data_IF_943812233797
#
_entry.id   IF_943812233797
#
_cell.length_a   1.000
_cell.length_b   1.000
_cell.length_c   1.000
_cell.angle_alpha   90.00
_cell.angle_beta   90.00
_cell.angle_gamma   90.00
#
_symmetry.space_group_name_H-M   'P 1'
#
loop_
_entity.id
_entity.type
_entity.pdbx_description
1 polymer ?
#
# COMPACT_ATOMS: atom_id res chain seq x y z
N UNK A 1 -12.19 -11.83 16.15
CA UNK A 1 -13.20 -13.25 16.36
C UNK A 1 -13.21 -12.69 14.86
N UNK A 2 -13.09 -13.71 13.51
CA UNK A 2 -12.28 -14.73 13.61
C UNK A 2 -11.57 -13.85 11.97
N UNK A 3 -10.33 -14.34 12.28
CA UNK A 3 -9.16 -13.62 10.98
C UNK A 3 -9.33 -15.82 10.65
N UNK A 4 -9.93 -15.63 9.76
CA UNK A 4 -10.41 -17.02 8.81
C UNK A 4 -8.87 -17.47 8.26
N UNK A 5 -8.31 -18.37 8.97
CA UNK A 5 -7.73 -19.41 8.53
C UNK A 5 -8.30 -20.13 7.32
N UNK A 6 -8.04 -19.45 6.00
CA UNK A 6 -8.30 -20.41 4.66
C UNK A 6 -6.69 -21.26 4.16
N UNK A 7 -6.86 -22.64 4.15
CA UNK A 7 -5.85 -23.51 3.78
C UNK A 7 -6.42 -23.92 2.68
N UNK A 8 -5.01 -23.78 1.89
CA UNK A 8 -5.19 -24.18 0.05
C UNK A 8 -5.22 -25.25 -0.05
N UNK A 9 -5.69 -26.01 -1.14
CA UNK A 9 -5.97 -27.62 -1.41
C UNK A 9 -4.10 -28.16 -1.13
N UNK A 10 -3.28 -27.67 -1.20
CA UNK A 10 -1.29 -27.71 -1.75
C UNK A 10 -1.07 -27.88 -0.13
N UNK A 11 -1.78 -27.67 1.20
CA UNK A 11 -1.15 -27.73 2.65
C UNK A 11 -1.26 -26.17 2.98
N UNK A 12 -1.03 -25.04 2.28
CA UNK A 12 -0.13 -24.16 2.62
C UNK A 12 -1.10 -23.02 3.12
N UNK A 13 -0.83 -22.74 4.17
CA UNK A 13 -1.54 -21.14 5.04
C UNK A 13 -1.81 -20.10 4.91
N UNK A 14 -2.30 -19.23 3.87
CA UNK A 14 -2.14 -18.33 3.95
C UNK A 14 -2.88 -16.96 4.88
N UNK A 15 -2.24 -17.38 6.31
CA UNK A 15 -2.09 -16.82 7.81
C UNK A 15 -2.09 -15.03 7.07
N UNK A 16 -2.95 -14.57 6.86
CA UNK A 16 -2.98 -13.17 7.22
C UNK A 16 -1.43 -11.92 6.08
N UNK A 17 -1.81 -12.38 5.08
CA UNK A 17 -1.16 -11.38 4.12
C UNK A 17 -1.93 -10.15 3.59
N UNK A 18 -3.37 -10.02 3.23
CA UNK A 18 -4.20 -9.07 2.84
C UNK A 18 -3.67 -7.39 2.91
N UNK A 19 -3.80 -7.52 3.93
CA UNK A 19 -3.26 -5.86 4.32
C UNK A 19 -1.97 -5.30 3.63
N UNK A 20 -0.94 -6.43 3.63
CA UNK A 20 -0.01 -5.69 2.70
C UNK A 20 0.16 -6.36 1.36
N UNK A 21 -1.24 -6.77 0.78
CA UNK A 21 -0.96 -6.63 -0.90
C UNK A 21 -1.58 -5.58 -1.49
N UNK A 22 -2.17 -4.57 -1.10
CA UNK A 22 -2.62 -3.41 -1.51
C UNK A 22 -1.27 -2.29 -1.07
N UNK A 23 -1.40 -0.99 -1.73
CA UNK A 23 -0.08 -0.22 -1.54
C UNK A 23 -0.82 0.34 -0.56
N UNK A 24 0.88 0.66 0.01
CA UNK A 24 1.20 0.97 1.48
C UNK A 24 2.02 2.33 1.40
N UNK A 25 1.59 3.35 1.14
CA UNK A 25 2.56 4.49 1.65
C UNK A 25 2.85 4.87 2.90
N UNK A 26 4.33 5.37 2.68
CA UNK A 26 5.14 5.85 3.68
C UNK A 26 5.70 7.14 3.51
N UNK A 27 5.63 7.98 4.42
CA UNK A 27 5.98 9.33 4.47
C UNK A 27 7.45 9.49 5.90
N UNK A 28 8.12 10.00 5.49
CA UNK A 28 9.40 10.56 6.53
C UNK A 28 9.33 11.54 7.46
N UNK A 29 8.15 11.47 8.43
CA UNK A 29 7.58 12.39 8.88
C UNK A 29 7.06 11.78 9.91
N UNK A 30 6.95 12.31 11.39
CA UNK A 30 5.78 11.63 12.73
C UNK A 30 4.71 12.07 12.10
N UNK A 31 3.88 11.22 12.67
CA UNK A 31 1.99 11.53 12.60
C UNK A 31 1.63 12.49 12.83
N UNK A 32 1.72 12.90 14.20
CA UNK A 32 1.47 14.55 13.94
C UNK A 32 1.49 14.99 12.93
N UNK A 33 2.57 15.45 12.33
CA UNK A 33 2.97 16.38 11.48
C UNK A 33 2.41 15.99 9.96
N UNK A 34 2.54 14.66 9.80
CA UNK A 34 1.63 14.24 8.52
C UNK A 34 0.36 14.47 8.63
N UNK A 35 -0.14 14.40 9.72
CA UNK A 35 -1.55 14.58 9.95
C UNK A 35 -2.07 15.91 9.65
N UNK A 36 -1.47 16.56 10.61
CA UNK A 36 -1.61 18.16 10.09
C UNK A 36 -1.25 18.65 9.29
N UNK A 37 -0.19 18.53 8.14
CA UNK A 37 -0.17 18.76 6.50
C UNK A 37 -1.39 18.59 5.88
N UNK A 38 -1.78 16.96 5.82
CA UNK A 38 -2.80 16.13 5.64
C UNK A 38 -4.07 17.01 5.48
N UNK A 39 -4.40 17.24 6.92
CA UNK A 39 -5.65 17.95 7.37
C UNK A 39 -6.20 19.43 6.58
N UNK A 40 -4.95 20.01 6.85
CA UNK A 40 -4.71 21.44 6.37
C UNK A 40 -4.69 21.65 4.84
N UNK A 41 -3.78 20.51 3.73
CA UNK A 41 -4.20 20.49 2.71
C UNK A 41 -5.95 19.99 2.15
N UNK A 42 -5.89 19.22 2.58
CA UNK A 42 -7.31 17.99 2.55
C UNK A 42 -8.53 19.32 2.55
N UNK A 43 -8.44 19.86 3.32
CA UNK A 43 -9.30 20.90 3.69
C UNK A 43 -9.66 22.14 2.84
N UNK A 44 -8.51 22.43 2.18
CA UNK A 44 -8.64 23.14 1.25
C UNK A 44 -9.38 23.09 -0.28
N UNK A 45 -9.20 21.99 -0.80
CA UNK A 45 -10.03 21.32 -1.58
C UNK A 45 -11.35 20.92 -1.16
N UNK A 46 -11.98 21.21 0.30
CA UNK A 46 -13.44 20.60 0.76
C UNK A 46 -14.06 19.22 0.72
N UNK A 47 -14.90 18.80 1.29
CA UNK A 47 -16.29 18.00 0.93
C UNK A 47 -15.19 16.94 1.30
N UNK A 48 -14.74 16.60 2.40
CA UNK A 48 -13.84 15.78 3.47
C UNK A 48 -14.18 15.90 4.66
N UNK A 49 -13.93 14.39 5.19
CA UNK A 49 -13.98 14.35 7.39
C UNK A 49 -13.08 13.81 7.32
N UNK A 50 -12.76 14.30 8.43
CA UNK A 50 -11.22 13.72 9.32
C UNK A 50 -11.42 13.03 10.76
N UNK A 51 -11.78 11.83 10.95
CA UNK A 51 -11.83 11.23 12.34
C UNK A 51 -10.70 10.46 12.85
N UNK A 52 -10.08 10.92 14.01
CA UNK A 52 -8.97 9.94 14.85
C UNK A 52 -9.42 8.79 14.97
N UNK A 53 -8.71 7.84 14.98
CA UNK A 53 -8.68 6.93 15.84
C UNK A 53 -7.88 6.17 16.66
N UNK A 54 -8.27 5.47 17.17
CA UNK A 54 -7.54 5.25 18.43
C UNK A 54 -7.51 3.32 19.06
N UNK A 55 -7.31 2.58 17.72
CA UNK A 55 -7.58 1.03 17.82
C UNK A 55 -6.29 0.17 17.06
N UNK A 56 -6.21 -0.96 17.42
CA UNK A 56 -4.99 -1.85 16.73
C UNK A 56 -5.18 -1.56 15.27
N UNK A 57 -4.22 -1.78 14.91
CA UNK A 57 -4.17 -2.16 13.16
C UNK A 57 -5.26 -2.60 12.27
N UNK A 58 -5.63 -3.91 12.74
CA UNK A 58 -6.88 -4.33 11.98
C UNK A 58 -7.86 -3.58 12.09
N UNK A 59 -8.39 -3.46 13.07
CA UNK A 59 -9.90 -2.44 13.03
C UNK A 59 -9.72 -1.33 12.45
N UNK A 60 -8.45 -0.65 12.79
CA UNK A 60 -8.44 0.83 11.78
C UNK A 60 -8.89 -0.11 10.29
N UNK A 61 -8.05 -0.37 9.82
CA UNK A 61 -7.86 -1.38 8.36
C UNK A 61 -9.70 -1.61 8.03
N UNK A 62 -10.29 -2.09 8.94
CA UNK A 62 -11.75 -2.51 8.94
C UNK A 62 -12.87 -1.26 8.28
N UNK A 63 -12.37 -0.23 8.74
CA UNK A 63 -13.09 1.49 8.10
C UNK A 63 -12.38 1.82 6.69
N UNK A 64 -11.41 0.63 6.30
CA UNK A 64 -11.36 0.60 4.61
C UNK A 64 -12.36 0.07 3.81
N UNK A 65 -13.06 -0.88 4.55
CA UNK A 65 -13.80 -1.51 4.23
C UNK A 65 -15.46 -1.15 3.22
N UNK A 66 -15.97 -1.39 2.44
CA UNK A 66 -15.73 -2.29 1.55
C UNK A 66 -14.37 -1.94 0.42
N UNK A 67 -13.88 -2.41 -0.38
CA UNK A 67 -12.95 -2.38 -1.34
C UNK A 67 -13.73 -1.35 -2.21
N UNK A 68 -12.98 -0.51 -3.06
CA UNK A 68 -14.04 0.48 -3.82
C UNK A 68 -13.56 1.35 -4.55
N UNK A 69 -13.86 1.18 -5.92
CA UNK A 69 -13.63 2.23 -6.82
C UNK A 69 -14.33 2.99 -8.12
N UNK A 70 -14.28 4.57 -7.97
CA UNK A 70 -12.94 4.91 -7.43
C UNK A 70 -12.90 4.74 -5.69
N UNK A 71 -11.80 4.67 -4.90
CA UNK A 71 -11.58 4.94 -3.38
C UNK A 71 -12.19 6.42 -3.00
N UNK A 72 -12.80 6.36 -2.03
CA UNK A 72 -12.65 7.53 -1.49
C UNK A 72 -12.68 7.58 0.00
N UNK A 73 -12.08 6.31 0.49
CA UNK A 73 -11.49 6.52 1.98
C UNK A 73 -10.00 6.10 2.15
N UNK A 74 -8.79 7.11 3.16
CA UNK A 74 -7.97 6.58 3.44
C UNK A 74 -7.54 6.70 4.68
N UNK A 75 -6.40 6.10 5.37
CA UNK A 75 -6.02 6.05 6.55
C UNK A 75 -4.63 6.27 6.41
N UNK A 76 -4.25 6.99 7.48
CA UNK A 76 -2.80 7.53 8.13
C UNK A 76 -2.83 7.14 8.87
N UNK A 77 -2.14 5.97 9.55
CA UNK A 77 -1.36 5.42 11.01
C UNK A 77 0.13 5.34 11.09
N UNK A 78 0.20 5.66 12.64
CA UNK A 78 1.40 5.81 13.23
C UNK A 78 2.07 4.59 13.07
N UNK A 79 3.50 4.70 13.62
CA UNK A 79 4.37 3.61 13.31
C UNK A 79 5.57 3.29 14.18
N UNK A 80 5.86 2.77 14.91
CA UNK A 80 6.89 2.23 16.03
C UNK A 80 7.93 3.30 15.50
N UNK A 81 8.38 3.60 14.48
CA UNK A 81 9.37 4.25 13.94
C UNK A 81 9.02 5.50 14.06
N UNK A 82 9.46 6.82 14.79
CA UNK A 82 8.63 8.07 14.89
C UNK A 82 8.66 8.91 13.90
N UNK A 83 10.05 8.30 12.80
CA UNK A 83 10.12 9.12 11.44
C UNK A 83 9.24 8.49 10.66
N UNK A 84 8.59 7.63 10.52
CA UNK A 84 7.69 7.18 9.61
C UNK A 84 6.27 7.34 10.06
N UNK A 85 5.34 7.51 9.14
CA UNK A 85 3.59 7.42 8.96
C UNK A 85 3.85 6.44 8.14
N UNK A 86 2.56 5.67 8.05
CA UNK A 86 2.07 4.55 7.00
C UNK A 86 0.96 5.63 6.29
N UNK A 87 0.25 5.32 5.03
CA UNK A 87 -0.71 5.72 4.31
C UNK A 87 -1.12 4.62 4.09
N UNK A 88 -2.84 4.20 3.78
CA UNK A 88 -3.60 3.09 3.57
C UNK A 88 -4.39 3.88 2.35
N UNK A 89 -4.60 2.98 1.83
CA UNK A 89 -6.18 3.19 0.68
C UNK A 89 -7.16 2.07 1.22
N UNK A 90 -8.65 2.56 0.48
CA UNK A 90 -9.54 1.68 0.05
C UNK A 90 -9.41 1.56 -1.12
N UNK A 91 -8.55 0.58 -1.69
CA UNK A 91 -8.35 -0.19 -2.91
C UNK A 91 -7.82 0.09 -4.06
N UNK A 92 -7.28 1.53 -4.16
CA UNK A 92 -6.79 2.15 -5.24
C UNK A 92 -5.37 3.36 -4.78
N UNK A 93 -4.92 3.25 -5.73
CA UNK A 93 -3.40 4.47 -5.79
C UNK A 93 -3.85 5.84 -5.17
N UNK A 94 -3.02 5.86 -3.71
CA UNK A 94 -3.38 7.52 -3.59
C UNK A 94 -2.35 8.26 -4.07
N UNK A 95 -2.74 9.25 -4.63
CA UNK A 95 -1.95 10.33 -4.77
C UNK A 95 -1.50 11.70 -3.31
N UNK A 96 -2.53 11.14 -2.86
CA UNK A 96 -2.75 12.25 -1.32
C UNK A 96 -0.77 12.13 -0.53
N UNK A 97 -0.20 10.56 -0.25
CA UNK A 97 0.75 10.40 0.36
C UNK A 97 2.01 11.10 -0.10
N UNK A 98 1.89 11.16 -1.99
CA UNK A 98 2.72 11.95 -2.78
C UNK A 98 3.12 13.51 -2.35
N UNK A 99 1.55 14.00 -2.59
CA UNK A 99 1.02 15.42 -2.30
C UNK A 99 2.15 15.68 -1.11
N UNK A 100 1.70 15.22 -0.14
CA UNK A 100 1.81 15.34 1.75
C UNK A 100 3.23 15.48 1.60
N UNK A 101 3.55 14.35 0.75
CA UNK A 101 5.23 13.63 1.41
C UNK A 101 6.03 15.20 0.19
N UNK A 102 6.11 15.53 -0.90
CA UNK A 102 6.46 17.02 -1.53
C UNK A 102 6.16 18.15 -0.83
N UNK A 103 4.95 18.07 -0.12
CA UNK A 103 4.72 19.72 0.89
C UNK A 103 5.65 19.78 2.18
N UNK A 104 5.52 18.45 3.13
CA UNK A 104 6.91 18.34 3.87
C UNK A 104 8.11 18.33 3.64
N UNK A 105 8.92 18.07 2.18
CA UNK A 105 10.19 18.17 1.77
C UNK A 105 10.52 16.91 2.18
N UNK A 106 9.96 15.68 2.08
CA UNK A 106 9.67 14.55 3.05
C UNK A 106 10.41 13.10 2.02
N UNK A 107 11.30 12.07 2.53
CA UNK A 107 11.27 11.26 1.91
C UNK A 107 9.83 10.34 1.79
N UNK A 108 9.18 9.72 0.67
CA UNK A 108 7.84 9.02 0.50
C UNK A 108 8.18 7.97 -0.21
N UNK A 109 7.76 7.00 0.33
CA UNK A 109 7.54 5.37 -0.05
C UNK A 109 6.60 4.75 -0.64
N UNK A 110 6.25 4.49 -1.92
CA UNK A 110 5.15 3.72 -2.12
C UNK A 110 6.01 2.38 -2.21
N UNK A 111 5.35 1.62 -1.31
CA UNK A 111 4.88 0.07 -1.42
C UNK A 111 3.68 -0.85 -2.06
N UNK A 112 4.05 -1.62 -3.06
CA UNK A 112 2.84 -2.19 -3.63
C UNK A 112 3.31 -4.16 -3.93
N UNK A 113 2.32 -5.09 -3.93
CA UNK A 113 3.01 -6.41 -3.84
C UNK A 113 1.54 -7.20 -4.30
N UNK A 114 0.51 -7.60 -5.46
CA UNK A 114 0.07 -8.53 -5.74
C UNK A 114 0.35 -9.45 -6.54
N UNK A 115 0.27 -10.64 -5.74
CA UNK A 115 0.23 -12.12 -6.46
C UNK A 115 0.24 -12.48 -7.49
N UNK A 116 0.46 -13.11 -8.43
CA UNK A 116 0.03 -13.16 -9.89
C UNK A 116 -0.57 -14.86 -10.21
N UNK A 117 -2.19 -14.89 -9.58
CA UNK A 117 -2.79 -16.02 -9.58
C UNK A 117 -3.65 -16.55 -10.63
N UNK A 118 -3.61 -17.84 -10.70
CA UNK A 118 -4.01 -18.93 -12.00
C UNK A 118 -4.98 -19.64 -11.85
N UNK A 119 -6.02 -19.65 -11.81
CA UNK A 119 -7.15 -20.42 -11.31
C UNK A 119 -7.60 -21.16 -13.17
N UNK A 120 -8.03 -22.45 -13.25
CA UNK A 120 -8.16 -22.98 -14.44
C UNK A 120 -8.06 -22.72 -15.99
N UNK A 121 -6.52 -22.57 -15.35
CA UNK A 121 -5.72 -22.02 -16.74
C UNK A 121 -6.31 -20.42 -17.05
N UNK A 122 -6.95 -20.07 -16.54
CA UNK A 122 -7.49 -18.69 -16.23
C UNK A 122 -6.85 -17.52 -15.24
N UNK A 123 -6.03 -16.18 -15.90
CA UNK A 123 -5.45 -15.30 -14.58
C UNK A 123 -6.63 -14.93 -13.64
N UNK A 124 -6.86 -15.13 -13.15
CA UNK A 124 -7.78 -14.23 -11.77
C UNK A 124 -7.16 -13.21 -10.93
N UNK A 125 -5.82 -13.18 -10.83
CA UNK A 125 -5.11 -12.11 -10.50
C UNK A 125 -3.89 -11.33 -11.21
N UNK A 126 -3.69 -10.42 -11.51
CA UNK A 126 -2.18 -10.10 -12.59
C UNK A 126 -1.38 -9.49 -11.38
N UNK A 127 -0.16 -10.21 -11.44
CA UNK A 127 0.76 -10.32 -10.07
C UNK A 127 1.66 -8.64 -10.39
N UNK A 128 2.05 -8.10 -9.70
CA UNK A 128 2.79 -6.49 -9.19
C UNK A 128 3.58 -6.58 -8.65
N UNK A 129 5.26 -6.51 -8.15
CA UNK A 129 5.75 -6.11 -7.19
C UNK A 129 6.42 -4.66 -7.56
N UNK A 130 6.43 -3.54 -6.70
CA UNK A 130 6.64 -1.98 -7.16
C UNK A 130 7.01 -1.83 -5.76
N UNK A 131 8.33 -1.03 -5.93
CA UNK A 131 8.71 0.09 -5.01
C UNK A 131 9.10 1.24 -5.87
N UNK A 132 8.17 2.56 -5.23
CA UNK A 132 8.71 4.15 -5.97
C UNK A 132 9.11 4.99 -4.44
N UNK A 133 10.43 5.47 -4.87
CA UNK A 133 11.15 6.55 -3.99
C UNK A 133 10.84 7.97 -4.40
N UNK A 134 10.60 9.16 -3.74
CA UNK A 134 10.22 10.15 -3.90
C UNK A 134 11.23 11.10 -2.03
N UNK A 135 11.70 11.77 -3.12
CA UNK A 135 12.47 13.43 -2.27
C UNK A 135 11.25 14.31 -2.26
N UNK A 136 10.83 14.89 -1.32
CA UNK A 136 9.61 16.15 -1.62
C UNK A 136 8.86 15.63 -2.86
N UNK A 137 9.25 16.45 -3.54
CA UNK A 137 8.33 16.50 -5.37
C UNK A 137 9.38 15.24 -6.17
N UNK A 138 10.40 15.31 -6.01
CA UNK A 138 10.93 14.29 -7.29
C UNK A 138 11.37 13.37 -7.17
N UNK A 139 10.55 12.29 -7.90
CA UNK A 139 11.05 11.07 -8.28
C UNK A 139 12.61 10.76 -8.08
N UNK A 140 13.08 9.84 -7.15
CA UNK A 140 14.21 8.95 -6.77
C UNK A 140 14.47 7.84 -7.86
N UNK A 141 13.16 7.21 -7.53
CA UNK A 141 13.69 5.44 -8.03
C UNK A 141 12.19 5.09 -8.38
N UNK A 142 12.45 4.19 -9.03
CA UNK A 142 11.21 3.17 -9.17
C UNK A 142 11.53 1.74 -9.46
N UNK A 143 11.08 0.89 -9.08
CA UNK A 143 11.67 -1.00 -9.58
C UNK A 143 9.77 -1.58 -8.91
N UNK A 144 9.88 -2.22 -10.72
CA UNK A 144 8.71 -2.79 -10.85
C UNK A 144 9.16 -3.98 -11.81
N UNK A 145 8.21 -5.26 -11.13
CA UNK A 145 7.88 -6.48 -11.68
C UNK A 145 6.43 -6.20 -12.11
N UNK A 146 5.69 -6.25 -13.25
CA UNK A 146 4.31 -6.58 -13.06
C UNK A 146 3.81 -7.09 -14.76
N UNK A 147 2.42 -7.73 -14.47
CA UNK A 147 1.93 -8.17 -15.75
C UNK A 147 0.66 -7.12 -15.97
N UNK A 148 1.31 -6.77 -17.15
CA UNK A 148 -0.04 -6.30 -17.83
C UNK A 148 -0.33 -7.24 -19.48
N UNK A 149 -0.41 -7.02 -20.85
CA UNK A 149 -0.23 -8.34 -21.25
C UNK A 149 0.59 -9.12 -21.27
N UNK A 150 2.12 -9.23 -20.59
CA UNK A 150 3.12 -10.27 -20.54
C UNK A 150 3.67 -9.51 -19.08
N UNK A 151 4.49 -10.10 -18.45
CA UNK A 151 5.59 -9.61 -17.70
C UNK A 151 5.98 -8.51 -17.96
N UNK A 152 6.72 -7.21 -17.66
CA UNK A 152 7.29 -6.13 -17.51
C UNK A 152 8.29 -6.23 -16.61
N UNK A 153 9.51 -5.57 -16.89
CA UNK A 153 10.80 -5.04 -16.35
C UNK A 153 10.80 -3.47 -16.18
N UNK A 154 10.19 -2.50 -14.55
CA UNK A 154 10.63 -1.34 -15.31
C UNK A 154 11.38 -0.71 -14.03
N UNK A 155 12.71 0.11 -14.76
CA UNK A 155 13.20 0.58 -13.66
C UNK A 155 13.18 2.14 -13.91
N UNK A 156 13.51 3.15 -13.23
CA UNK A 156 13.98 4.61 -13.43
C UNK A 156 14.97 5.05 -12.25
N UNK A 157 15.44 5.90 -12.69
CA UNK A 157 16.78 6.53 -11.32
C UNK A 157 17.96 5.77 -10.98
N UNK A 158 18.83 6.11 -10.46
CA UNK A 158 19.93 5.43 -9.76
C UNK A 158 19.71 4.18 -9.05
N UNK A 159 20.25 3.15 -9.15
CA UNK A 159 20.17 2.17 -7.83
C UNK A 159 20.21 2.37 -6.94
N UNK A 160 20.01 1.92 -5.32
CA UNK A 160 19.90 2.65 -4.30
C UNK A 160 21.33 1.23 -3.44
N UNK A 161 21.90 2.03 -2.68
CA UNK A 161 23.25 0.96 -1.76
C UNK A 161 22.57 -0.43 -1.25
N UNK A 162 21.13 -0.37 -1.05
CA UNK A 162 20.21 -1.72 -0.14
C UNK A 162 19.78 -2.38 -1.35
N UNK A 163 20.20 -2.24 -2.84
CA UNK A 163 19.26 -2.83 -3.69
C UNK A 163 20.04 -4.49 -3.81
N UNK A 164 19.88 -5.65 -4.02
CA UNK A 164 20.15 -6.61 -4.48
C UNK A 164 20.35 -6.56 -6.47
N UNK A 165 21.44 -6.13 -6.50
CA UNK A 165 21.23 -5.94 -8.05
C UNK A 165 21.37 -7.04 -9.05
N UNK A 166 22.27 -7.93 -8.35
CA UNK A 166 22.37 -9.79 -8.55
C UNK A 166 20.84 -10.12 -9.54
N UNK A 167 19.84 -10.09 -8.32
CA UNK A 167 18.10 -10.76 -8.82
C UNK A 167 17.78 -9.84 -9.87
N UNK A 168 18.55 -8.45 -10.40
CA UNK A 168 17.53 -8.68 -11.33
C UNK A 168 18.02 -8.91 -12.81
N UNK A 169 18.89 -9.30 -12.78
CA UNK A 169 19.19 -10.36 -14.06
C UNK A 169 18.72 -11.75 -14.13
N UNK A 170 17.70 -12.15 -12.77
CA UNK A 170 16.66 -13.42 -12.78
C UNK A 170 16.48 -13.41 -14.47
N UNK A 171 16.24 -14.60 -15.10
CA UNK A 171 15.36 -15.11 -16.02
C UNK A 171 13.89 -15.04 -16.37
N UNK A 172 13.13 -15.03 -15.20
CA UNK A 172 11.90 -14.82 -15.04
C UNK A 172 11.78 -13.30 -14.26
N UNK A 173 10.98 -12.25 -15.03
CA UNK A 173 10.59 -11.37 -14.98
C UNK A 173 10.07 -11.34 -13.02
N UNK A 174 9.15 -11.91 -12.73
CA UNK A 174 8.69 -12.02 -11.41
C UNK A 174 10.20 -12.03 -10.15
N UNK A 175 11.03 -13.06 -10.67
CA UNK A 175 11.92 -13.30 -9.71
C UNK A 175 13.05 -12.45 -9.63
N UNK A 176 13.01 -11.03 -10.29
CA UNK A 176 13.77 -9.77 -10.56
C UNK A 176 13.40 -9.63 -9.32
N UNK A 177 11.95 -9.30 -8.65
CA UNK A 177 11.47 -8.34 -7.68
C UNK A 177 10.41 -9.01 -7.36
N UNK A 178 10.93 -10.16 -6.18
CA UNK A 178 9.92 -10.72 -5.24
C UNK A 178 9.35 -9.73 -3.38
N UNK A 179 8.10 -10.41 -3.16
CA UNK A 179 7.61 -9.86 -2.00
C UNK A 179 9.00 -9.61 -0.80
N UNK A 180 9.64 -10.81 -0.94
CA UNK A 180 10.73 -10.92 0.04
C UNK A 180 11.86 -9.57 -0.08
N UNK A 181 12.36 -9.48 -1.40
CA UNK A 181 13.05 -8.30 -1.78
C UNK A 181 12.49 -6.69 -1.62
N UNK A 182 11.08 -6.70 -1.60
CA UNK A 182 11.13 -5.49 -0.93
C UNK A 182 10.75 -5.22 0.34
N UNK A 183 10.62 -6.33 1.01
CA UNK A 183 10.53 -6.55 2.18
C UNK A 183 11.94 -5.57 3.05
N UNK A 184 13.03 -6.49 2.47
CA UNK A 184 14.11 -6.63 2.73
C UNK A 184 14.77 -4.61 2.38
N UNK A 185 14.58 -4.19 1.44
CA UNK A 185 14.58 -3.03 0.87
C UNK A 185 14.16 -1.89 1.92
N UNK A 186 12.62 -2.47 2.39
CA UNK A 186 11.69 -1.06 3.46
C UNK A 186 12.59 -1.81 4.44
N UNK A 187 13.31 -2.53 4.95
CA UNK A 187 13.89 -2.62 6.33
C UNK A 187 15.07 -1.88 6.10
N UNK A 188 16.14 -2.03 5.02
CA UNK A 188 16.90 -1.17 4.92
C UNK A 188 16.68 0.68 5.46
N UNK A 189 15.87 1.03 5.04
CA UNK A 189 14.82 2.66 4.97
C UNK A 189 14.15 2.53 6.76
N UNK A 190 14.22 1.33 7.54
CA UNK A 190 13.89 1.24 8.57
C UNK A 190 12.23 1.29 8.76
N UNK A 191 11.73 0.96 7.43
CA UNK A 191 10.40 0.45 7.61
C UNK A 191 10.12 -1.03 7.57
N UNK A 192 9.16 -1.32 8.88
CA UNK A 192 9.28 -2.96 9.08
C UNK A 192 7.72 -3.30 8.37
N UNK A 193 7.55 -3.38 7.29
CA UNK A 193 6.00 -3.46 6.42
C UNK A 193 5.13 -4.69 6.57
N UNK A 194 6.04 -5.61 6.98
CA UNK A 194 5.42 -7.32 7.09
C UNK A 194 5.18 -7.29 9.20
N UNK A 195 5.54 -6.26 9.09
CA UNK A 195 5.62 -6.54 10.73
C UNK A 195 4.10 -6.14 12.06
N UNK A 196 3.25 -6.46 11.91
CA UNK A 196 1.88 -6.23 12.10
C UNK A 196 2.25 -5.28 13.50
N UNK A 197 3.31 -5.43 14.35
CA UNK A 197 3.93 -4.58 15.73
C UNK A 197 4.16 -3.39 15.56
N UNK A 198 4.72 -3.13 13.74
CA UNK A 198 5.69 -2.01 13.38
C UNK A 198 3.99 -0.41 13.36
N UNK A 199 3.05 -0.81 12.91
CA UNK A 199 1.66 -0.07 12.93
C UNK A 199 0.83 0.09 14.22
N UNK A 200 1.34 1.07 15.13
CA UNK A 200 0.49 1.35 16.22
C UNK A 200 -0.62 1.93 15.88
N UNK A 201 -1.43 1.99 17.01
CA UNK A 201 -2.82 2.21 17.82
C UNK A 201 -3.62 4.08 17.37
N UNK A 202 -2.42 4.81 16.98
CA UNK A 202 -3.30 6.18 16.52
C UNK A 202 -3.41 6.33 14.79
N UNK A 203 -4.60 6.56 14.66
CA UNK A 203 -4.80 6.75 12.80
C UNK A 203 -5.40 8.45 12.85
N UNK A 204 -5.65 8.54 11.72
CA UNK A 204 -6.42 9.31 11.15
C UNK A 204 -7.37 8.70 9.77
N UNK A 205 -8.58 8.63 9.84
CA UNK A 205 -9.52 8.05 9.05
C UNK A 205 -10.13 9.01 8.17
N UNK A 206 -9.82 9.43 6.95
CA UNK A 206 -10.31 10.43 5.85
C UNK A 206 -10.94 10.04 4.83
N UNK A 207 -11.95 10.72 5.12
CA UNK A 207 -13.24 10.25 4.18
C UNK A 207 -13.68 11.53 2.90
N UNK A 208 -13.89 11.22 1.92
CA UNK A 208 -14.55 11.98 0.71
C UNK A 208 -16.06 11.36 0.47
N UNK A 209 -16.47 13.28 0.79
CA UNK A 209 -17.76 13.02 0.30
C UNK A 209 -18.33 12.78 -1.59
N UNK A 210 -19.01 11.82 -1.41
CA UNK A 210 -19.42 11.30 -2.99
C UNK A 210 -20.48 11.66 -3.07
N UNK A 211 -21.62 12.67 -2.38
CA UNK A 211 -22.08 12.86 -2.70
C UNK A 211 -22.77 13.49 -4.20
N UNK A 212 -21.87 14.35 -4.42
CA UNK A 212 -21.58 14.74 -5.87
C UNK A 212 -20.95 14.46 -6.95
N UNK A 213 -20.17 12.92 -6.87
CA UNK A 213 -19.69 12.25 -7.75
C UNK A 213 -20.86 11.60 -9.01
N UNK A 214 -20.10 12.55 -10.13
CA UNK A 214 -21.37 11.26 -11.73
C UNK A 214 -21.40 10.00 -11.64
N UNK A 215 -20.26 9.16 -11.38
CA UNK A 215 -19.91 8.02 -11.72
C UNK A 215 -20.16 7.26 -9.88
N UNK A 216 -20.56 6.83 -9.34
CA UNK A 216 -20.97 6.64 -7.59
C UNK A 216 -20.07 5.12 -7.97
N UNK A 217 -19.04 4.88 -6.43
CA UNK A 217 -18.24 4.08 -6.32
C UNK A 217 -19.17 2.59 -6.48
N UNK A 218 -18.05 1.34 -7.24
CA UNK A 218 -18.44 0.15 -7.27
C UNK A 218 -17.47 -0.20 -6.17
N UNK A 219 -18.78 -1.29 -5.23
CA UNK A 219 -17.63 -1.48 -4.36
C UNK A 219 -17.95 -3.34 -4.37
N UNK A 220 -16.79 -3.72 -3.87
CA UNK A 220 -16.63 -5.44 -3.80
C UNK A 220 -16.22 -5.58 -2.20
N UNK A 221 -16.67 -6.82 -1.68
CA UNK A 221 -16.79 -6.87 -0.08
C UNK A 221 -15.08 -7.71 0.06
N UNK A 222 -14.41 -7.87 1.05
CA UNK A 222 -13.27 -8.48 1.33
C UNK A 222 -13.58 -10.01 0.88
N UNK A 223 -14.85 -10.45 1.33
CA UNK A 223 -15.22 -11.81 1.68
C UNK A 223 -15.47 -12.30 -0.37
N UNK A 224 -15.84 -11.52 -0.84
CA UNK A 224 -16.15 -11.58 -2.39
C UNK A 224 -14.46 -11.32 -3.11
N UNK A 225 -13.95 -10.59 -2.74
CA UNK A 225 -12.42 -10.68 -3.06
C UNK A 225 -11.47 -11.46 -3.38
N UNK A 226 -11.45 -11.68 -1.98
CA UNK A 226 -10.90 -13.74 -1.63
C UNK A 226 -11.35 -14.65 -2.20
N UNK A 227 -12.60 -14.59 -2.71
CA UNK A 227 -13.31 -15.72 -3.57
C UNK A 227 -12.63 -16.01 -5.04
N UNK A 228 -12.51 -14.65 -5.78
CA UNK A 228 -12.13 -14.28 -6.77
C UNK A 228 -10.11 -14.31 -6.89
N UNK A 229 -9.76 -14.09 -5.62
CA UNK A 229 -8.39 -14.44 -5.91
C UNK A 229 -8.17 -15.58 -5.14
N UNK A 230 -8.13 -16.35 -3.98
CA UNK A 230 -7.96 -17.88 -4.08
C UNK A 230 -8.62 -18.57 -5.14
#
# INVERSE_FOLDING_TARGET
>A
MCLGQFRLPDGHTLEMQLPFTDPIWFIKAPFERVVTETTEWLNGLGGRSFTRLREPLPSMLHHLEPWAMPSWKQLVVSTSADQWTAVFSQGSDIGTANVVGARLDSLNIRTSHQPHITRDRKIVSYGSTALWIHSGARHIRSIQASYQSRWLWTLFGDPQPFENLDSYTAKKIPDRFTLESLNEYCHALGIERDNSGFYESEGLLIEEDTSSWTRKPSQVNSTERLRDTI
#
